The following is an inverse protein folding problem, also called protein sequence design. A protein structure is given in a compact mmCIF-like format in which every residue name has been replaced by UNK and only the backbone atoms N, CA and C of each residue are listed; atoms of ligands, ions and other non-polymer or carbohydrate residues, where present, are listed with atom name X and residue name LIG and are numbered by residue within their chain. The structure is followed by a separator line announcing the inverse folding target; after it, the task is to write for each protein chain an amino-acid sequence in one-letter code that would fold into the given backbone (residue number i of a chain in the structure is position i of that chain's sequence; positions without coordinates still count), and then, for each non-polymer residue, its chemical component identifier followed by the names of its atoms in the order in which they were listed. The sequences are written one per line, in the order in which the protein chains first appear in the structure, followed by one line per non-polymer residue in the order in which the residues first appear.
data_IF_572477760744
#
_entry.id   IF_572477760744
#
_cell.length_a   1.000
_cell.length_b   1.000
_cell.length_c   1.000
_cell.angle_alpha   90.00
_cell.angle_beta   90.00
_cell.angle_gamma   90.00
#
_symmetry.space_group_name_H-M   'P 1'
#
loop_
_entity.id
_entity.type
_entity.pdbx_description
1 polymer ?
#
# COMPACT_ATOMS: atom_id res chain seq x y z
N UNK A 1 -12.30 24.56 32.56
CA UNK A 1 -11.47 23.92 31.78
C UNK A 1 -10.44 24.39 31.50
N UNK A 2 -8.77 24.37 31.63
CA UNK A 2 -7.75 24.88 30.67
C UNK A 2 -7.65 24.11 29.09
N UNK A 3 -7.79 25.18 28.07
CA UNK A 3 -7.22 24.91 27.31
C UNK A 3 -5.57 25.15 26.95
N UNK A 4 -4.95 24.42 25.54
CA UNK A 4 -3.76 24.45 25.45
C UNK A 4 -4.30 25.05 23.75
N UNK A 5 -3.05 25.76 23.46
CA UNK A 5 -3.34 26.12 21.83
C UNK A 5 -2.49 24.53 21.18
N UNK A 6 -3.59 24.24 20.16
CA UNK A 6 -3.02 22.62 19.50
C UNK A 6 -1.46 23.12 18.81
N UNK A 7 -0.82 22.31 18.62
CA UNK A 7 0.58 22.49 17.79
C UNK A 7 0.37 21.97 16.56
N UNK A 8 -0.43 23.01 15.72
CA UNK A 8 -0.35 22.47 13.97
C UNK A 8 0.64 22.30 13.50
N UNK A 9 1.95 22.96 14.15
CA UNK A 9 3.00 22.72 13.45
C UNK A 9 3.68 21.37 13.14
N UNK A 10 3.18 20.51 14.18
CA UNK A 10 3.62 19.26 14.15
C UNK A 10 2.96 18.44 13.23
N UNK A 11 1.98 19.20 12.05
CA UNK A 11 0.70 17.97 11.08
C UNK A 11 1.87 18.28 9.80
N UNK A 12 0.99 17.66 9.36
CA UNK A 12 1.46 17.78 7.60
C UNK A 12 0.73 19.79 7.08
N UNK A 13 0.74 20.21 6.68
CA UNK A 13 0.57 21.84 6.43
C UNK A 13 -0.88 21.62 5.56
N UNK A 14 -0.96 20.37 5.09
CA UNK A 14 -2.47 19.95 4.55
C UNK A 14 -3.32 19.62 5.43
N UNK A 15 -3.04 18.87 6.26
CA UNK A 15 -3.79 18.34 7.37
C UNK A 15 -4.09 19.83 8.57
N UNK A 16 -2.99 20.58 8.73
CA UNK A 16 -2.72 21.36 10.02
C UNK A 16 -4.45 22.30 9.96
N UNK A 17 -4.96 22.37 8.67
CA UNK A 17 -6.06 23.27 8.61
C UNK A 17 -7.29 22.75 9.29
N UNK A 18 -7.39 21.57 9.07
CA UNK A 18 -8.81 20.06 10.03
C UNK A 18 -8.64 20.07 11.30
N UNK A 19 -7.47 20.70 12.10
CA UNK A 19 -7.40 20.29 13.59
C UNK A 19 -7.54 21.57 14.32
N UNK A 20 -8.57 21.31 15.27
CA UNK A 20 -9.11 22.29 15.81
C UNK A 20 -7.60 23.69 16.31
N UNK A 21 -8.10 24.73 16.67
CA UNK A 21 -7.53 25.28 17.42
C UNK A 21 -6.70 25.54 18.73
N UNK A 22 -7.44 24.72 19.60
CA UNK A 22 -6.77 23.76 20.94
C UNK A 22 -7.56 22.93 21.14
N UNK A 23 -6.47 22.09 22.43
CA UNK A 23 -6.71 20.88 22.25
C UNK A 23 -6.80 21.08 24.16
N UNK A 24 -7.37 20.16 25.00
CA UNK A 24 -7.92 19.65 26.32
C UNK A 24 -6.23 19.63 26.98
N UNK A 25 -6.07 20.71 27.90
CA UNK A 25 -4.83 20.23 28.96
C UNK A 25 -5.58 18.70 29.78
N UNK A 26 -4.11 18.58 30.58
CA UNK A 26 -3.85 17.26 31.78
C UNK A 26 -4.69 17.92 32.95
N UNK A 27 -5.51 17.14 33.62
CA UNK A 27 -5.61 17.59 34.59
C UNK A 27 -4.31 18.56 35.56
N UNK A 28 -5.39 19.48 36.11
CA UNK A 28 -4.24 20.42 37.21
C UNK A 28 -3.81 19.68 38.29
N UNK A 29 -2.50 20.03 38.99
CA UNK A 29 -2.64 19.55 40.24
C UNK A 29 -3.96 19.62 41.34
N UNK A 30 -4.45 21.04 41.71
CA UNK A 30 -5.46 20.18 42.64
C UNK A 30 -6.26 19.92 41.84
N UNK A 31 -6.57 19.10 40.90
CA UNK A 31 -7.53 18.08 40.80
C UNK A 31 -7.38 17.06 40.81
N UNK A 32 -6.05 16.72 40.67
CA UNK A 32 -5.51 15.85 40.97
C UNK A 32 -5.52 15.25 42.80
N UNK A 33 -4.98 16.75 43.61
CA UNK A 33 -5.46 16.55 45.01
C UNK A 33 -6.96 16.07 45.13
N UNK A 34 -7.88 16.64 44.67
CA UNK A 34 -8.80 16.51 45.55
C UNK A 34 -9.43 15.05 44.72
N UNK A 35 -9.26 14.66 43.66
CA UNK A 35 -9.37 13.08 43.90
C UNK A 35 -8.89 12.11 44.87
N UNK A 36 -7.72 12.38 45.07
CA UNK A 36 -7.04 11.97 46.20
C UNK A 36 -7.35 11.86 47.66
N UNK A 37 -8.32 12.82 48.09
CA UNK A 37 -8.62 13.68 49.09
C UNK A 37 -10.14 13.88 49.46
N UNK A 38 -10.51 13.48 50.76
CA UNK A 38 -11.47 13.77 51.10
C UNK A 38 -12.12 15.56 51.03
N UNK A 39 -11.09 15.60 50.51
CA UNK A 39 -11.74 17.53 50.64
C UNK A 39 -12.47 18.27 49.34
N UNK A 40 -13.24 19.05 49.99
CA UNK A 40 -14.10 19.32 49.36
C UNK A 40 -13.62 20.51 48.37
N UNK A 41 -14.39 20.52 47.06
CA UNK A 41 -13.66 21.49 46.49
C UNK A 41 -14.22 23.00 46.54
N UNK A 42 -13.68 24.11 46.48
CA UNK A 42 -14.02 25.26 47.05
C UNK A 42 -15.54 25.75 46.11
N UNK A 43 -16.39 27.01 46.29
CA UNK A 43 -17.35 27.51 45.51
C UNK A 43 -16.68 27.68 44.16
N UNK A 44 -15.63 28.24 44.19
CA UNK A 44 -15.14 28.51 42.69
C UNK A 44 -14.98 27.45 41.44
N UNK A 45 -13.93 26.64 42.21
CA UNK A 45 -13.53 25.21 42.05
C UNK A 45 -14.79 24.12 41.34
N UNK A 46 -16.15 24.34 42.26
CA UNK A 46 -17.71 23.86 41.92
C UNK A 46 -18.23 24.60 40.50
N UNK A 47 -18.08 25.17 40.42
CA UNK A 47 -18.88 26.15 39.40
C UNK A 47 -17.79 25.75 38.36
N UNK A 48 -16.50 25.88 38.24
CA UNK A 48 -15.89 25.71 37.46
C UNK A 48 -16.13 24.27 36.62
N UNK A 49 -15.89 23.33 37.38
CA UNK A 49 -16.76 21.85 37.16
C UNK A 49 -17.97 21.73 36.78
N UNK A 50 -19.22 22.29 37.25
CA UNK A 50 -20.28 22.74 36.91
C UNK A 50 -20.61 23.05 34.89
N UNK A 51 -19.71 24.05 34.92
CA UNK A 51 -19.25 24.45 33.86
C UNK A 51 -18.49 23.28 33.16
N UNK A 52 -17.68 22.99 32.96
CA UNK A 52 -17.30 21.95 32.14
C UNK A 52 -18.15 20.82 31.63
N UNK A 53 -19.23 20.22 33.03
CA UNK A 53 -20.01 19.13 32.70
C UNK A 53 -20.68 19.91 31.87
N UNK A 54 -21.33 20.81 31.38
CA UNK A 54 -21.76 21.62 30.64
C UNK A 54 -21.58 21.60 29.12
N UNK A 55 -20.17 22.15 29.61
CA UNK A 55 -19.85 22.18 27.99
C UNK A 55 -19.06 21.54 27.02
N UNK A 56 -18.48 20.15 27.77
CA UNK A 56 -17.82 18.73 27.11
C UNK A 56 -18.24 18.34 26.30
N UNK A 57 -19.78 17.68 26.82
CA UNK A 57 -20.31 16.75 25.99
C UNK A 57 -20.73 17.31 24.17
N UNK A 58 -20.71 18.62 24.49
CA UNK A 58 -20.73 19.26 22.49
C UNK A 58 -19.44 18.85 22.08
N UNK A 59 -18.60 19.28 23.07
CA UNK A 59 -17.19 19.34 22.57
C UNK A 59 -16.93 17.77 22.25
N UNK A 60 -17.15 17.05 22.94
CA UNK A 60 -16.76 15.06 22.50
C UNK A 60 -17.66 14.71 21.42
N UNK A 61 -19.03 15.42 21.34
CA UNK A 61 -19.60 15.08 19.87
C UNK A 61 -18.95 15.83 18.40
N UNK A 62 -18.24 16.89 18.72
CA UNK A 62 -17.54 17.57 17.91
C UNK A 62 -16.39 16.63 17.23
N UNK A 63 -15.40 15.84 18.38
CA UNK A 63 -14.62 15.62 18.19
C UNK A 63 -14.99 14.38 17.36
N UNK A 64 -16.08 13.51 17.78
CA UNK A 64 -16.16 12.40 17.54
C UNK A 64 -16.73 12.15 15.81
N UNK A 65 -17.12 13.45 15.63
CA UNK A 65 -18.03 13.53 14.51
C UNK A 65 -16.73 13.87 13.21
N UNK A 66 -15.03 14.24 13.55
CA UNK A 66 -14.68 14.70 13.27
C UNK A 66 -13.46 13.60 13.14
N UNK A 67 -13.45 12.33 13.78
CA UNK A 67 -13.14 11.40 13.51
C UNK A 67 -13.59 10.55 12.52
N UNK A 68 -14.96 10.16 12.97
CA UNK A 68 -15.53 9.35 11.72
C UNK A 68 -15.18 9.66 10.71
N UNK A 69 -15.53 11.42 10.15
CA UNK A 69 -15.31 12.55 8.96
C UNK A 69 -14.01 11.38 8.39
N UNK A 70 -12.87 11.77 9.31
CA UNK A 70 -11.73 11.33 8.70
C UNK A 70 -11.03 9.93 8.61
N UNK A 71 -11.60 8.79 9.17
CA UNK A 71 -11.75 7.51 9.11
C UNK A 71 -12.68 7.54 8.36
N UNK A 72 -13.69 8.08 7.51
CA UNK A 72 -14.44 7.74 6.36
C UNK A 72 -13.41 8.14 4.74
N UNK A 73 -12.94 8.73 5.06
CA UNK A 73 -11.87 9.46 4.08
C UNK A 73 -10.43 8.53 3.97
N UNK A 74 -10.46 8.11 5.03
CA UNK A 74 -9.05 7.17 5.34
C UNK A 74 -9.83 5.93 4.45
N UNK A 75 -10.52 5.21 4.86
CA UNK A 75 -11.36 4.59 4.30
C UNK A 75 -11.29 4.11 2.15
N UNK A 76 -11.84 5.79 2.03
CA UNK A 76 -11.80 5.68 0.92
C UNK A 76 -10.68 5.98 0.30
N UNK A 77 -9.63 6.52 0.39
CA UNK A 77 -8.27 6.55 0.04
C UNK A 77 -7.57 5.32 -0.04
N UNK A 78 -7.77 4.73 0.87
CA UNK A 78 -7.13 3.34 1.22
C UNK A 78 -7.73 2.25 -0.33
N UNK A 79 -9.15 2.17 0.30
CA UNK A 79 -9.50 1.63 -1.47
C UNK A 79 -9.20 2.39 -2.63
N UNK A 80 -9.37 3.63 -3.07
CA UNK A 80 -9.18 3.95 -4.31
C UNK A 80 -7.13 3.41 -4.67
N UNK A 81 -6.32 3.56 -3.65
CA UNK A 81 -4.77 3.53 -3.44
C UNK A 81 -4.99 1.83 -3.89
N UNK A 82 -5.71 0.84 -3.25
CA UNK A 82 -5.61 -0.30 -3.69
C UNK A 82 -6.19 -1.09 -4.91
N UNK A 83 -7.51 0.01 -5.60
CA UNK A 83 -7.96 -0.19 -7.23
C UNK A 83 -6.67 0.55 -8.12
N UNK A 84 -5.47 1.37 -7.45
CA UNK A 84 -4.98 1.49 -8.59
C UNK A 84 -3.79 0.80 -8.55
N UNK A 85 -3.40 0.49 -7.72
CA UNK A 85 -2.39 -0.86 -7.59
C UNK A 85 -2.90 -2.13 -8.55
N UNK A 86 -4.04 -2.65 -8.24
CA UNK A 86 -4.68 -3.61 -9.04
C UNK A 86 -4.76 -3.25 -10.42
N UNK A 87 -5.06 -2.10 -10.98
CA UNK A 87 -5.55 -1.29 -12.35
C UNK A 87 -3.74 -1.87 -13.05
N UNK A 88 -2.97 -0.81 -12.74
CA UNK A 88 -1.31 -0.86 -12.42
C UNK A 88 -1.02 -2.24 -13.10
N UNK A 89 -1.62 -3.34 -12.03
CA UNK A 89 -0.88 -5.16 -12.61
C UNK A 89 -1.66 -5.10 -13.83
N UNK A 90 -2.66 -5.36 -14.00
CA UNK A 90 -3.64 -5.20 -15.11
C UNK A 90 -2.77 -4.90 -15.90
N UNK A 91 -2.71 -3.74 -16.06
CA UNK A 91 -2.35 -3.05 -17.33
C UNK A 91 -0.91 -3.77 -17.82
N UNK A 92 -0.02 -3.56 -16.48
CA UNK A 92 1.44 -4.80 -16.47
C UNK A 92 1.03 -5.77 -17.39
N UNK A 93 0.05 -6.52 -17.12
CA UNK A 93 0.02 -7.80 -17.69
C UNK A 93 -0.78 -7.90 -18.87
N UNK A 94 -1.71 -7.08 -19.37
CA UNK A 94 -1.91 -6.66 -20.95
C UNK A 94 -1.00 -5.98 -21.73
N UNK A 95 0.36 -5.71 -20.81
CA UNK A 95 1.14 -5.00 -21.92
C UNK A 95 2.00 -6.00 -22.28
N UNK A 96 2.18 -6.90 -21.54
CA UNK A 96 3.20 -7.90 -21.56
C UNK A 96 3.55 -8.22 -22.91
N UNK A 97 4.61 -8.96 -23.07
CA UNK A 97 5.16 -8.96 -24.40
C UNK A 97 4.64 -10.37 -25.19
N UNK A 98 4.51 -11.48 -23.89
CA UNK A 98 3.36 -12.70 -24.25
C UNK A 98 2.48 -12.75 -24.95
N UNK A 99 1.76 -11.85 -24.49
CA UNK A 99 0.21 -10.94 -25.28
C UNK A 99 0.31 -10.15 -26.58
N UNK A 100 1.93 -10.20 -26.96
CA UNK A 100 1.97 -9.54 -28.09
C UNK A 100 2.78 -10.40 -29.70
N UNK A 101 3.02 -11.11 -29.10
CA UNK A 101 3.90 -12.61 -30.07
C UNK A 101 2.59 -12.86 -30.39
N UNK A 102 2.72 -13.52 -31.96
CA UNK A 102 2.35 -14.16 -33.07
C UNK A 102 2.15 -15.39 -32.23
N UNK A 103 0.93 -16.15 -32.69
CA UNK A 103 0.63 -17.90 -32.00
C UNK A 103 1.87 -18.64 -32.49
N UNK A 104 2.35 -18.44 -33.82
CA UNK A 104 3.32 -19.38 -34.15
C UNK A 104 4.46 -18.93 -33.47
N UNK A 105 4.93 -17.98 -33.11
CA UNK A 105 6.61 -17.71 -32.21
C UNK A 105 6.04 -18.35 -30.84
N UNK A 106 4.56 -17.79 -30.15
CA UNK A 106 3.74 -18.77 -29.02
C UNK A 106 4.47 -20.45 -28.68
N UNK A 107 3.71 -20.73 -30.16
CA UNK A 107 3.70 -22.44 -30.32
C UNK A 107 5.45 -22.84 -30.21
N UNK A 108 6.28 -22.23 -30.94
CA UNK A 108 7.71 -22.49 -31.48
C UNK A 108 8.33 -22.46 -30.01
N UNK A 109 8.26 -21.27 -28.88
CA UNK A 109 8.46 -21.01 -27.77
C UNK A 109 8.62 -22.40 -27.13
N UNK A 110 7.21 -22.52 -27.05
CA UNK A 110 6.41 -23.54 -26.09
C UNK A 110 7.19 -24.93 -26.34
N UNK A 111 6.96 -25.79 -27.86
CA UNK A 111 7.30 -26.70 -28.30
C UNK A 111 9.23 -27.21 -28.48
N UNK A 112 9.80 -25.67 -28.55
CA UNK A 112 10.85 -25.83 -27.86
C UNK A 112 11.80 -26.09 -27.06
N UNK A 113 10.67 -25.36 -25.70
CA UNK A 113 10.86 -25.42 -24.15
C UNK A 113 10.45 -27.09 -23.88
N UNK A 114 9.57 -27.98 -24.14
CA UNK A 114 8.65 -28.96 -24.19
C UNK A 114 10.17 -30.36 -24.80
N UNK A 115 10.72 -29.79 -25.96
CA UNK A 115 11.32 -30.74 -26.49
C UNK A 115 12.20 -31.18 -25.60
N UNK A 116 12.93 -30.17 -24.82
CA UNK A 116 14.39 -29.36 -24.24
C UNK A 116 13.97 -30.88 -22.71
N UNK A 117 12.89 -30.71 -22.32
CA UNK A 117 12.42 -31.46 -21.20
C UNK A 117 11.62 -33.05 -21.34
N UNK A 118 11.26 -33.46 -22.53
CA UNK A 118 11.16 -34.38 -23.18
C UNK A 118 12.07 -35.65 -23.77
N UNK A 119 12.82 -35.02 -24.21
CA UNK A 119 14.35 -35.54 -24.95
C UNK A 119 15.27 -35.18 -24.44
N UNK A 120 16.14 -35.95 -23.77
CA UNK A 120 17.69 -35.95 -23.57
C UNK A 120 18.29 -35.62 -24.78
N UNK A 121 18.55 -34.09 -25.39
CA UNK A 121 19.57 -33.76 -26.29
C UNK A 121 18.72 -33.79 -27.67
N UNK A 122 18.57 -32.44 -28.58
CA UNK A 122 18.77 -32.35 -29.61
C UNK A 122 19.00 -30.85 -30.03
N UNK A 123 19.91 -29.99 -30.17
CA UNK A 123 19.43 -28.06 -30.17
C UNK A 123 18.73 -28.19 -31.52
N UNK A 124 17.49 -27.52 -31.20
CA UNK A 124 16.93 -26.51 -32.45
C UNK A 124 17.71 -25.41 -32.64
N UNK A 125 17.82 -25.24 -33.41
CA UNK A 125 17.92 -23.08 -33.74
C UNK A 125 16.83 -22.61 -33.50
N UNK A 126 17.41 -21.43 -32.38
CA UNK A 126 16.38 -20.48 -32.06
C UNK A 126 15.86 -19.17 -33.35
N UNK A 127 14.17 -18.99 -33.30
CA UNK A 127 14.47 -18.33 -34.45
C UNK A 127 15.22 -16.51 -33.88
N UNK A 128 15.47 -16.38 -35.20
CA UNK A 128 16.54 -14.93 -34.84
C UNK A 128 15.64 -13.73 -34.42
N UNK A 129 15.12 -13.66 -33.11
CA UNK A 129 14.67 -12.35 -32.79
C UNK A 129 15.80 -11.68 -31.95
N UNK A 130 15.74 -10.22 -32.25
CA UNK A 130 16.74 -9.52 -31.76
C UNK A 130 16.84 -9.71 -30.14
N UNK A 131 18.07 -9.67 -29.64
CA UNK A 131 18.43 -9.67 -28.10
C UNK A 131 17.40 -8.84 -27.38
N UNK A 132 17.49 -7.47 -27.74
CA UNK A 132 17.03 -7.10 -27.23
C UNK A 132 15.11 -7.45 -26.66
N UNK A 133 14.55 -8.18 -27.62
CA UNK A 133 13.20 -8.30 -27.18
C UNK A 133 13.01 -9.96 -26.35
N UNK A 134 14.16 -10.45 -26.41
CA UNK A 134 14.89 -12.06 -25.68
C UNK A 134 14.65 -11.89 -24.01
N UNK A 135 15.43 -10.57 -23.51
CA UNK A 135 15.49 -10.19 -22.50
C UNK A 135 14.43 -9.97 -21.89
N UNK A 136 13.64 -9.36 -22.26
CA UNK A 136 12.09 -8.43 -21.96
C UNK A 136 11.29 -9.65 -21.74
N UNK A 137 11.07 -10.68 -23.00
CA UNK A 137 10.85 -11.52 -22.68
C UNK A 137 10.33 -12.55 -22.02
N UNK A 138 11.97 -12.54 -21.43
CA UNK A 138 11.93 -13.64 -20.27
C UNK A 138 11.47 -13.26 -19.17
N UNK A 139 12.23 -12.05 -18.95
CA UNK A 139 11.37 -11.11 -17.60
C UNK A 139 9.94 -11.04 -17.60
N UNK A 140 9.52 -11.18 -18.63
CA UNK A 140 7.93 -10.57 -18.78
C UNK A 140 7.33 -12.06 -18.21
N UNK A 141 7.87 -13.46 -18.64
CA UNK A 141 7.21 -14.87 -18.29
C UNK A 141 7.34 -15.31 -16.66
N UNK A 142 8.27 -14.31 -16.51
CA UNK A 142 9.29 -14.71 -15.20
C UNK A 142 8.36 -14.08 -14.04
N UNK A 143 7.37 -13.38 -14.32
CA UNK A 143 6.92 -12.71 -13.84
C UNK A 143 4.73 -12.73 -13.95
N UNK A 144 4.73 -13.48 -14.87
CA UNK A 144 2.96 -14.07 -15.10
C UNK A 144 2.42 -14.69 -13.98
N UNK A 145 1.54 -14.38 -13.91
CA UNK A 145 1.14 -14.67 -12.47
C UNK A 145 0.32 -16.16 -12.81
N UNK A 146 -0.40 -15.93 -14.17
CA UNK A 146 -1.25 -17.26 -14.69
C UNK A 146 -0.28 -18.22 -15.13
N UNK A 147 1.06 -17.93 -15.51
CA UNK A 147 1.94 -19.29 -15.71
C UNK A 147 2.75 -19.28 -14.47
N UNK A 148 3.14 -18.72 -13.41
CA UNK A 148 3.22 -19.19 -12.24
C UNK A 148 2.93 -20.73 -11.63
N UNK A 149 4.13 -21.35 -11.01
CA UNK A 149 3.48 -22.76 -10.87
C UNK A 149 3.53 -24.14 -11.79
N UNK A 150 3.18 -23.32 -13.62
CA UNK A 150 2.72 -23.98 -14.79
C UNK A 150 4.09 -24.35 -15.70
N UNK A 151 3.84 -25.28 -16.51
CA UNK A 151 5.38 -26.13 -17.04
C UNK A 151 6.13 -25.26 -17.95
N UNK A 152 4.92 -23.85 -18.54
CA UNK A 152 5.81 -23.04 -19.37
C UNK A 152 6.43 -21.52 -18.25
N UNK A 153 5.80 -21.47 -16.98
CA UNK A 153 6.84 -20.56 -16.45
C UNK A 153 7.77 -21.39 -16.23
N UNK A 154 8.40 -22.54 -15.48
CA UNK A 154 9.45 -23.43 -15.28
C UNK A 154 10.14 -23.11 -16.49
N UNK A 155 9.38 -23.92 -17.70
CA UNK A 155 10.31 -23.22 -19.24
C UNK A 155 10.69 -21.65 -19.40
N UNK A 156 9.95 -21.12 -18.68
CA UNK A 156 10.65 -19.34 -19.55
C UNK A 156 11.49 -18.95 -18.37
N UNK A 157 11.28 -19.77 -17.09
CA UNK A 157 12.36 -19.42 -16.25
C UNK A 157 13.54 -20.20 -16.39
N UNK A 158 13.70 -21.17 -16.94
CA UNK A 158 14.87 -21.42 -17.69
C UNK A 158 15.66 -21.13 -18.60
N UNK A 159 14.52 -20.46 -19.84
CA UNK A 159 14.77 -19.63 -20.42
C UNK A 159 15.48 -18.06 -20.38
N UNK A 160 15.06 -17.62 -19.39
CA UNK A 160 15.66 -16.27 -18.66
C UNK A 160 16.95 -16.73 -18.05
N UNK A 161 17.01 -18.17 -17.03
CA UNK A 161 18.31 -18.36 -16.29
C UNK A 161 19.50 -18.65 -18.12
N UNK A 162 18.82 -19.40 -19.20
CA UNK A 162 19.77 -19.90 -19.96
C UNK A 162 20.06 -18.24 -21.07
N UNK A 163 19.36 -17.63 -21.37
CA UNK A 163 19.41 -16.15 -21.96
C UNK A 163 20.23 -15.44 -21.02
N UNK A 164 20.59 -15.19 -19.25
CA UNK A 164 20.88 -14.57 -18.73
C UNK A 164 22.57 -15.07 -18.65
N UNK A 165 22.81 -16.32 -18.77
CA UNK A 165 24.03 -17.24 -18.97
C UNK A 165 24.80 -17.06 -20.65
N UNK A 166 23.86 -16.86 -21.50
CA UNK A 166 24.26 -16.57 -23.26
C UNK A 166 24.74 -15.12 -23.21
N UNK A 167 24.53 -13.93 -22.23
CA UNK A 167 24.98 -12.52 -22.04
C UNK A 167 25.93 -12.60 -21.09
N UNK A 168 26.98 -13.04 -21.25
CA UNK A 168 28.35 -12.27 -20.47
C UNK A 168 28.21 -10.84 -20.07
N UNK A 169 27.75 -10.26 -19.26
CA UNK A 169 28.23 -8.76 -18.57
C UNK A 169 29.75 -8.79 -19.06
N UNK A 170 29.60 -8.03 -20.14
CA UNK A 170 31.16 -6.80 -20.38
C UNK A 170 31.57 -6.43 -19.47
#
# INVERSE_FOLDING_TARGET
MAYIPTKKTDFDTRLAPLLPDYSHAPPDARIIELLQTNTPPTLMERNNFEATLSETPGRIAELDYLIDSTTSLLCYLTKDCSQALENQANAKEILSLSRRLPMEVLIEIFTHCSSFYGQKGNGGRWPSLPPELWCNVGSDFMHDRFLNGSRIHEAAFMLGVMLDRAHPTI
#
